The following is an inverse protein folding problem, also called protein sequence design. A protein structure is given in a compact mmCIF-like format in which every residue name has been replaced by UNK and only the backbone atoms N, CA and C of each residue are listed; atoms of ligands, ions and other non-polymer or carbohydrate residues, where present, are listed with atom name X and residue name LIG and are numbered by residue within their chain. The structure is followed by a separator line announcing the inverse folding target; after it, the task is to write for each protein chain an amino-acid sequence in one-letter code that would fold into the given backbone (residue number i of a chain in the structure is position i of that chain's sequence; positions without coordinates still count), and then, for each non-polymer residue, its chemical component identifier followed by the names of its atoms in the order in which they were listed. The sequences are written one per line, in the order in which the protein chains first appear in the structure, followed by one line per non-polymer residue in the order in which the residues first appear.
data_IF_508523974513
#
_entry.id   IF_508523974513
#
_cell.length_a   1.000
_cell.length_b   1.000
_cell.length_c   1.000
_cell.angle_alpha   90.00
_cell.angle_beta   90.00
_cell.angle_gamma   90.00
#
_symmetry.space_group_name_H-M   'P 1'
#
loop_
_entity.id
_entity.type
_entity.pdbx_description
1 polymer ?
#
# COMPACT_ATOMS: atom_id res chain seq x y z
N UNK A 1 -23.81 -4.13 -18.00
CA UNK A 1 -23.85 -2.71 -18.14
C UNK A 1 -22.87 -2.09 -16.97
N UNK A 2 -22.20 -1.56 -17.01
CA UNK A 2 -21.30 -0.32 -15.78
C UNK A 2 -21.85 0.27 -15.51
N UNK A 3 -22.77 0.71 -13.76
CA UNK A 3 -23.33 1.58 -13.56
C UNK A 3 -22.22 3.48 -13.70
N UNK A 4 -23.26 4.03 -14.03
CA UNK A 4 -22.18 5.56 -14.34
C UNK A 4 -21.57 6.03 -13.17
N UNK A 5 -20.56 6.87 -12.75
CA UNK A 5 -20.40 7.03 -11.05
C UNK A 5 -21.74 7.91 -11.12
N UNK A 6 -22.19 8.61 -11.78
CA UNK A 6 -23.28 9.87 -11.05
C UNK A 6 -24.34 8.89 -11.26
N UNK A 7 -24.85 7.76 -11.08
CA UNK A 7 -25.79 6.59 -11.50
C UNK A 7 -25.43 6.31 -9.81
N UNK A 8 -24.59 5.95 -9.82
CA UNK A 8 -24.14 5.13 -8.27
C UNK A 8 -24.05 5.98 -7.14
N UNK A 9 -23.83 7.78 -7.53
CA UNK A 9 -24.32 8.46 -6.30
C UNK A 9 -25.81 9.28 -6.40
N UNK A 10 -26.18 8.76 -7.31
CA UNK A 10 -28.19 8.95 -7.39
C UNK A 10 -28.41 7.98 -6.25
N UNK A 11 -28.26 6.48 -6.40
CA UNK A 11 -28.55 5.26 -5.23
C UNK A 11 -27.60 5.48 -4.26
N UNK A 12 -26.69 5.75 -3.59
CA UNK A 12 -26.46 6.84 -3.01
C UNK A 12 -27.32 7.67 -1.74
N UNK A 13 -27.92 8.15 -2.60
CA UNK A 13 -28.58 9.23 -2.09
C UNK A 13 -28.63 10.54 -1.75
N UNK A 14 -27.41 11.01 -3.10
CA UNK A 14 -27.42 12.65 -3.58
C UNK A 14 -27.94 13.06 -4.14
N UNK A 15 -27.89 14.54 -3.71
CA UNK A 15 -28.80 14.65 -4.91
C UNK A 15 -28.67 15.59 -6.53
N UNK A 16 -29.17 14.87 -7.30
CA UNK A 16 -28.58 14.99 -8.91
C UNK A 16 -27.74 16.31 -9.57
N UNK A 17 -27.94 17.67 -8.41
CA UNK A 17 -27.53 18.47 -9.51
C UNK A 17 -25.97 18.86 -8.43
N UNK A 18 -25.48 18.18 -7.71
CA UNK A 18 -24.36 17.79 -6.52
C UNK A 18 -23.86 16.66 -7.14
N UNK A 19 -24.16 15.84 -7.16
CA UNK A 19 -23.84 14.41 -7.88
C UNK A 19 -22.96 14.90 -9.61
N UNK A 20 -23.72 15.76 -10.16
CA UNK A 20 -22.99 16.05 -11.27
C UNK A 20 -22.17 17.02 -11.13
N UNK A 21 -21.99 18.07 -10.26
CA UNK A 21 -20.74 18.77 -10.07
C UNK A 21 -19.59 18.54 -9.77
N UNK A 22 -19.98 17.56 -8.71
CA UNK A 22 -19.03 16.45 -7.92
C UNK A 22 -18.13 15.67 -9.45
N UNK A 23 -18.89 14.97 -10.13
CA UNK A 23 -18.63 14.18 -10.71
C UNK A 23 -17.70 14.97 -11.89
N UNK A 24 -18.04 16.25 -12.45
CA UNK A 24 -17.92 17.30 -13.49
C UNK A 24 -16.60 17.65 -13.04
N UNK A 25 -15.84 17.75 -11.75
CA UNK A 25 -14.99 18.23 -10.72
C UNK A 25 -13.36 17.38 -10.49
N UNK A 26 -14.58 16.44 -10.48
CA UNK A 26 -13.03 15.45 -10.14
C UNK A 26 -12.96 13.99 -10.86
N UNK A 27 -13.94 13.37 -11.74
CA UNK A 27 -13.88 12.83 -13.14
C UNK A 27 -13.63 11.19 -12.41
N UNK A 28 -13.60 10.81 -11.34
CA UNK A 28 -13.95 9.48 -10.71
C UNK A 28 -14.86 9.41 -9.59
N UNK A 29 -15.46 8.35 -9.25
CA UNK A 29 -16.12 8.42 -8.18
C UNK A 29 -15.70 8.67 -6.54
N UNK A 30 -15.07 8.13 -6.52
CA UNK A 30 -13.66 8.15 -5.43
C UNK A 30 -13.80 9.88 -4.80
N UNK A 31 -13.46 10.48 -5.74
CA UNK A 31 -13.18 11.65 -5.67
C UNK A 31 -14.34 12.74 -5.42
N UNK A 32 -15.51 12.29 -6.56
CA UNK A 32 -16.65 12.93 -6.56
C UNK A 32 -17.29 12.67 -5.00
N UNK A 33 -17.01 11.28 -3.73
CA UNK A 33 -17.04 11.21 -2.92
C UNK A 33 -16.92 11.94 -1.57
N UNK A 34 -15.36 12.37 -2.15
CA UNK A 34 -14.71 12.71 -0.97
C UNK A 34 -14.92 14.59 -1.69
N UNK A 35 -15.37 15.04 -2.71
CA UNK A 35 -15.67 16.16 -2.44
C UNK A 35 -17.34 16.72 -2.39
N UNK A 36 -18.14 15.50 -2.24
CA UNK A 36 -19.50 15.73 -1.83
C UNK A 36 -19.11 16.03 -0.22
N UNK A 37 -18.32 15.25 0.61
CA UNK A 37 -18.64 15.47 1.77
C UNK A 37 -17.62 16.59 2.52
N UNK A 38 -17.10 17.01 1.89
CA UNK A 38 -16.45 18.32 1.98
C UNK A 38 -16.87 19.60 1.67
N UNK A 39 -18.14 19.47 1.10
CA UNK A 39 -18.88 20.85 0.26
C UNK A 39 -20.45 20.23 0.87
N UNK A 40 -20.55 19.46 2.03
CA UNK A 40 -22.08 18.81 2.43
C UNK A 40 -22.81 19.82 2.72
N UNK A 41 -22.20 21.15 3.81
CA UNK A 41 -22.73 22.12 4.49
C UNK A 41 -22.86 23.28 3.48
N UNK A 42 -21.98 23.35 2.49
CA UNK A 42 -22.46 24.41 1.56
C UNK A 42 -23.75 24.45 0.88
N UNK A 43 -24.97 25.86 0.25
CA UNK A 43 -25.68 25.77 -0.61
C UNK A 43 -24.91 25.64 -1.89
N UNK A 44 -26.29 24.24 -2.96
CA UNK A 44 -25.89 24.70 -4.00
C UNK A 44 -25.80 25.63 -4.70
N UNK A 45 -26.15 27.17 -4.55
CA UNK A 45 -26.44 27.84 -5.51
C UNK A 45 -24.44 28.10 -5.14
N UNK A 46 -24.04 28.67 -4.13
CA UNK A 46 -22.79 28.90 -3.53
C UNK A 46 -21.85 27.95 -4.47
N UNK A 47 -22.00 26.63 -4.66
CA UNK A 47 -20.92 25.58 -5.21
C UNK A 47 -21.29 25.94 -6.76
N UNK A 48 -22.33 26.44 -7.04
CA UNK A 48 -22.26 26.62 -8.46
C UNK A 48 -21.61 27.82 -8.69
N UNK A 49 -21.81 29.12 -8.23
CA UNK A 49 -20.87 30.13 -8.06
C UNK A 49 -19.16 29.89 -8.14
N UNK A 50 -18.98 29.46 -7.23
CA UNK A 50 -17.73 28.97 -6.89
C UNK A 50 -17.11 27.45 -8.29
N UNK A 51 -17.89 27.01 -9.25
CA UNK A 51 -17.68 26.17 -10.24
C UNK A 51 -17.88 27.09 -11.64
N UNK A 52 -18.79 28.45 -11.75
CA UNK A 52 -18.40 29.11 -12.41
C UNK A 52 -17.20 30.48 -12.44
N UNK A 53 -16.80 30.34 -11.13
CA UNK A 53 -15.66 31.15 -10.80
C UNK A 53 -14.07 29.93 -10.81
N UNK A 54 -14.05 29.69 -11.85
CA UNK A 54 -12.91 28.66 -12.42
C UNK A 54 -11.69 29.84 -12.20
N UNK A 55 -10.50 29.45 -11.12
CA UNK A 55 -9.36 30.13 -11.39
C UNK A 55 -9.09 29.91 -12.97
N UNK A 56 -9.00 30.10 -13.87
CA UNK A 56 -8.38 30.32 -15.43
C UNK A 56 -8.15 30.94 -16.29
N UNK A 57 -6.58 31.54 -15.52
CA UNK A 57 -5.69 32.18 -16.50
C UNK A 57 -6.07 33.34 -16.33
N UNK A 58 -6.28 34.45 -14.81
CA UNK A 58 -5.85 35.95 -14.56
C UNK A 58 -5.30 36.64 -15.27
N UNK A 59 -4.78 36.21 -16.51
CA UNK A 59 -3.70 37.51 -17.03
C UNK A 59 -4.98 37.93 -19.12
N UNK A 60 -4.96 37.22 -19.60
CA UNK A 60 -6.03 37.31 -20.40
C UNK A 60 -7.21 38.00 -20.78
N UNK A 61 -8.00 37.62 -19.78
CA UNK A 61 -9.39 38.58 -19.56
C UNK A 61 -8.88 39.64 -18.56
N UNK A 62 -7.73 39.94 -18.02
CA UNK A 62 -7.35 41.12 -17.22
C UNK A 62 -7.14 42.13 -18.40
N UNK A 63 -6.27 42.19 -19.65
CA UNK A 63 -6.31 43.02 -20.43
C UNK A 63 -7.70 43.25 -21.16
N UNK A 64 -8.70 42.54 -21.69
CA UNK A 64 -9.65 42.49 -22.21
C UNK A 64 -10.59 43.71 -21.44
N UNK A 65 -10.92 43.08 -20.14
CA UNK A 65 -11.36 44.05 -19.09
C UNK A 65 -10.77 46.06 -18.82
N UNK A 66 -9.58 45.90 -18.64
CA UNK A 66 -9.05 46.85 -18.85
C UNK A 66 -9.07 47.85 -19.83
N UNK A 67 -9.59 47.09 -21.29
CA UNK A 67 -9.62 47.54 -22.71
C UNK A 67 -10.74 48.23 -22.89
N UNK A 68 -11.71 47.40 -22.18
CA UNK A 68 -13.42 47.96 -22.25
C UNK A 68 -13.64 49.70 -21.04
N UNK A 69 -12.76 48.73 -20.04
CA UNK A 69 -12.70 49.82 -19.02
C UNK A 69 -11.97 51.83 -19.20
N UNK A 70 -11.14 51.45 -20.74
CA UNK A 70 -10.87 52.87 -21.01
C UNK A 70 -11.82 53.08 -22.44
N UNK A 71 -12.54 52.44 -22.81
CA UNK A 71 -13.85 52.64 -23.98
C UNK A 71 -15.16 53.17 -22.90
N UNK A 72 -15.56 52.70 -22.37
CA UNK A 72 -16.62 53.09 -21.10
C UNK A 72 -16.52 54.29 -20.74
N UNK A 73 -15.41 55.39 -20.62
CA UNK A 73 -16.06 56.95 -20.17
C UNK A 73 -16.30 57.67 -18.93
N UNK A 74 -17.47 56.57 -18.13
CA UNK A 74 -17.68 57.00 -16.11
C UNK A 74 -17.01 57.36 -15.57
N UNK A 75 -16.72 58.97 -15.31
CA UNK A 75 -15.78 58.83 -14.53
C UNK A 75 -16.69 58.90 -12.95
N UNK A 76 -16.04 58.13 -12.23
CA UNK A 76 -15.86 57.74 -10.49
C UNK A 76 -14.86 57.65 -10.13
N UNK A 77 -14.09 58.77 -9.69
CA UNK A 77 -12.32 58.36 -9.22
C UNK A 77 -12.33 58.15 -8.21
N UNK A 78 -12.31 57.31 -7.67
CA UNK A 78 -11.83 56.78 -5.94
C UNK A 78 -10.52 57.06 -5.74
N UNK A 79 -9.57 57.68 -4.60
CA UNK A 79 -8.47 57.78 -4.30
C UNK A 79 -8.33 56.98 -2.82
N UNK A 80 -7.42 56.19 -2.41
CA UNK A 80 -7.20 55.27 -1.18
C UNK A 80 -6.35 56.25 0.04
N UNK A 81 -7.35 56.46 1.16
CA UNK A 81 -6.59 57.32 2.28
C UNK A 81 -5.47 56.81 2.61
N UNK A 82 -4.86 55.79 2.32
CA UNK A 82 -3.79 55.26 3.22
C UNK A 82 -2.78 55.50 2.51
N UNK A 83 -3.20 55.66 1.07
CA UNK A 83 -1.40 55.33 -0.19
C UNK A 83 -1.71 56.46 -0.59
N UNK A 84 -2.83 56.90 -1.25
CA UNK A 84 -2.72 58.36 -1.87
C UNK A 84 -3.25 58.07 -3.44
N UNK A 85 -3.22 57.04 -3.72
CA UNK A 85 -3.59 56.36 -5.15
C UNK A 85 -4.91 56.86 -5.65
N UNK A 86 -4.77 57.40 -6.96
CA UNK A 86 -6.06 57.86 -7.69
C UNK A 86 -6.68 56.24 -8.50
N UNK A 87 -7.42 56.20 -8.38
CA UNK A 87 -8.17 54.86 -9.28
C UNK A 87 -8.88 55.04 -10.50
N UNK A 88 -9.40 54.77 -11.37
CA UNK A 88 -10.21 55.25 -12.58
C UNK A 88 -11.70 54.79 -12.16
N UNK A 89 -11.51 53.73 -11.98
CA UNK A 89 -12.69 52.73 -11.52
C UNK A 89 -13.25 52.13 -10.26
N UNK A 90 -14.22 51.88 -9.80
CA UNK A 90 -14.08 50.50 -8.60
C UNK A 90 -14.06 49.57 -9.00
N UNK A 91 -13.23 48.63 -10.15
CA UNK A 91 -12.46 47.55 -9.98
C UNK A 91 -11.39 47.52 -9.88
N UNK A 92 -10.38 48.80 -10.29
CA UNK A 92 -8.82 48.70 -9.96
C UNK A 92 -8.99 49.41 -8.42
N UNK A 93 -10.29 49.68 -7.93
CA UNK A 93 -9.89 50.31 -6.63
C UNK A 93 -9.89 48.89 -5.72
N UNK A 94 -10.82 47.66 -6.18
CA UNK A 94 -10.80 46.87 -5.76
C UNK A 94 -9.44 45.42 -5.95
N UNK A 95 -9.07 45.63 -6.09
CA UNK A 95 -7.77 45.26 -6.90
C UNK A 95 -6.48 45.86 -6.19
N UNK A 96 -6.56 47.24 -5.96
CA UNK A 96 -5.79 47.86 -5.02
C UNK A 96 -5.81 46.77 -3.35
N UNK A 97 -7.04 47.34 -3.22
CA UNK A 97 -7.80 46.66 -1.97
C UNK A 97 -7.03 45.57 -1.75
N UNK A 98 -7.26 44.35 -2.91
CA UNK A 98 -7.20 42.64 -2.55
C UNK A 98 -5.54 42.84 -2.37
N UNK A 99 -4.84 43.63 -3.06
CA UNK A 99 -3.24 43.41 -3.13
C UNK A 99 -2.39 43.97 -2.52
N UNK A 100 -3.37 45.47 -1.36
CA UNK A 100 -2.29 46.05 -0.48
C UNK A 100 -2.66 46.08 0.34
N UNK A 101 -4.22 45.77 0.77
CA UNK A 101 -5.31 45.20 2.59
C UNK A 101 -5.45 46.85 2.63
N UNK A 102 -5.40 47.54 1.51
CA UNK A 102 -5.97 49.20 2.11
C UNK A 102 -7.71 48.84 1.70
N UNK A 103 -8.47 49.56 2.35
CA UNK A 103 -9.76 49.29 2.79
C UNK A 103 -10.01 51.04 2.77
N UNK A 104 -10.11 51.71 2.69
CA UNK A 104 -10.29 53.51 2.98
C UNK A 104 -10.34 54.21 2.02
N UNK A 105 -10.94 54.31 0.96
CA UNK A 105 -11.21 54.69 -0.41
C UNK A 105 -12.48 56.22 0.05
N UNK A 106 -11.61 57.55 -0.38
CA UNK A 106 -12.71 58.49 -0.82
C UNK A 106 -13.20 58.59 -2.09
N UNK A 107 -14.19 59.29 -2.79
CA UNK A 107 -15.06 59.81 -3.78
C UNK A 107 -14.45 61.39 -4.46
N UNK A 108 -13.17 60.84 -5.31
CA UNK A 108 -12.45 62.52 -5.38
C UNK A 108 -13.48 62.89 -6.64
N UNK A 109 -14.03 64.33 -6.81
CA UNK A 109 -14.56 65.03 -7.95
C UNK A 109 -13.53 65.72 -9.14
N UNK A 110 -12.59 65.08 -8.78
CA UNK A 110 -11.38 65.84 -9.69
C UNK A 110 -10.94 65.18 -10.82
N UNK A 111 -11.06 65.35 -11.98
CA UNK A 111 -11.20 64.78 -13.56
C UNK A 111 -9.51 64.41 -13.51
N UNK A 112 -8.69 63.15 -13.46
CA UNK A 112 -7.72 62.87 -14.01
C UNK A 112 -7.91 62.79 -15.45
N UNK A 113 -6.92 63.73 -15.88
CA UNK A 113 -6.94 64.40 -17.25
C UNK A 113 -6.95 62.51 -18.26
N UNK A 114 -7.97 62.25 -18.92
CA UNK A 114 -7.90 61.15 -20.11
C UNK A 114 -6.40 60.98 -20.47
N UNK A 115 -5.82 60.37 -20.18
CA UNK A 115 -4.66 59.64 -21.28
C UNK A 115 -4.74 60.43 -22.71
N UNK A 116 -4.01 61.38 -23.52
CA UNK A 116 -4.24 61.52 -24.77
C UNK A 116 -4.52 60.01 -25.72
N UNK A 117 -5.50 60.38 -26.77
CA UNK A 117 -5.78 59.16 -27.59
C UNK A 117 -4.54 58.43 -27.85
N UNK A 118 -3.62 59.11 -28.46
CA UNK A 118 -1.69 58.40 -28.61
C UNK A 118 -1.97 57.58 -27.87
N UNK A 119 -1.53 58.08 -26.83
CA UNK A 119 -0.54 57.53 -25.12
C UNK A 119 -1.61 55.84 -24.86
N UNK A 120 -2.58 56.07 -25.25
CA UNK A 120 -3.42 55.01 -25.26
C UNK A 120 -3.09 54.10 -26.11
N UNK A 121 -3.30 54.89 -27.66
CA UNK A 121 -2.95 53.65 -28.50
C UNK A 121 -1.68 52.76 -28.69
N UNK A 122 -0.34 53.57 -28.31
CA UNK A 122 0.58 52.92 -27.98
C UNK A 122 0.68 51.81 -26.97
N UNK A 123 0.05 51.98 -25.60
CA UNK A 123 0.00 51.40 -24.40
C UNK A 123 -1.20 49.77 -24.70
N UNK A 124 -1.80 50.11 -25.51
CA UNK A 124 -2.65 48.94 -25.91
C UNK A 124 -2.04 48.15 -27.29
N UNK A 125 -1.16 48.58 -28.04
CA UNK A 125 -0.05 47.66 -28.79
C UNK A 125 1.07 47.37 -27.92
N UNK A 126 1.23 47.71 -27.02
CA UNK A 126 2.58 47.44 -26.13
C UNK A 126 1.34 46.12 -25.34
N UNK A 127 0.91 46.65 -24.59
CA UNK A 127 -0.29 45.12 -24.11
C UNK A 127 -0.23 44.06 -24.74
N UNK A 128 -0.89 44.25 -26.57
CA UNK A 128 -1.48 43.21 -27.30
C UNK A 128 0.20 42.32 -27.45
N UNK A 129 1.07 43.11 -28.06
CA UNK A 129 2.39 42.38 -28.28
C UNK A 129 2.73 41.34 -26.55
N UNK A 130 2.55 41.99 -25.36
CA UNK A 130 2.92 40.98 -24.30
C UNK A 130 1.87 40.13 -24.48
N UNK A 131 0.61 40.44 -25.05
CA UNK A 131 -0.11 39.38 -24.76
C UNK A 131 -0.31 38.13 -25.88
N UNK A 132 0.81 38.23 -26.78
CA UNK A 132 1.35 37.72 -28.15
C UNK A 132 2.20 36.98 -27.60
N UNK A 133 3.24 37.22 -26.83
CA UNK A 133 4.73 36.78 -26.38
C UNK A 133 4.15 36.31 -24.97
N UNK A 134 3.40 35.93 -24.44
CA UNK A 134 2.78 35.33 -23.17
C UNK A 134 2.00 33.67 -24.40
N UNK A 135 1.17 34.17 -24.98
CA UNK A 135 0.15 33.03 -25.94
C UNK A 135 1.25 32.31 -26.80
N UNK A 136 2.79 32.85 -27.39
CA UNK A 136 3.64 32.19 -27.87
C UNK A 136 4.33 31.00 -27.21
N UNK A 137 4.90 31.59 -25.58
CA UNK A 137 5.46 31.36 -24.60
C UNK A 137 4.51 29.84 -24.22
N UNK A 138 3.49 30.12 -24.09
CA UNK A 138 2.35 29.10 -23.37
C UNK A 138 2.51 28.41 -24.65
N UNK A 139 2.43 28.39 -25.64
CA UNK A 139 2.33 27.49 -27.02
C UNK A 139 3.36 26.72 -27.08
N UNK A 140 4.56 27.34 -26.96
CA UNK A 140 5.53 26.41 -26.89
C UNK A 140 6.00 25.10 -25.53
N UNK A 141 5.51 25.51 -24.53
CA UNK A 141 5.67 24.97 -23.53
C UNK A 141 4.62 23.57 -23.38
N UNK A 142 3.19 24.08 -23.73
CA UNK A 142 2.12 22.88 -24.29
C UNK A 142 2.64 21.99 -25.35
N UNK A 143 3.41 22.49 -26.24
CA UNK A 143 3.89 21.56 -27.14
C UNK A 143 4.93 20.87 -26.66
N UNK A 144 5.57 21.24 -25.96
CA UNK A 144 6.54 19.80 -25.08
C UNK A 144 6.18 19.55 -24.14
N UNK A 145 4.73 19.62 -23.40
CA UNK A 145 4.04 18.80 -22.39
C UNK A 145 3.22 17.70 -23.35
N UNK A 146 3.05 18.24 -24.32
CA UNK A 146 1.82 17.22 -25.10
C UNK A 146 2.92 15.84 -25.69
N UNK A 147 4.54 16.70 -26.29
CA UNK A 147 5.18 15.74 -26.48
C UNK A 147 5.80 14.16 -25.45
N UNK A 148 6.13 15.42 -24.04
CA UNK A 148 6.33 14.29 -22.86
C UNK A 148 5.33 13.61 -22.03
N UNK A 149 3.52 13.99 -22.84
CA UNK A 149 2.97 13.32 -22.05
C UNK A 149 2.26 12.10 -22.93
N UNK A 150 2.87 12.50 -24.43
CA UNK A 150 2.92 10.97 -25.48
C UNK A 150 4.04 10.04 -25.38
N UNK A 151 5.11 10.93 -24.82
CA UNK A 151 6.44 9.95 -24.63
C UNK A 151 6.30 8.57 -23.44
N UNK A 152 5.53 9.46 -22.32
CA UNK A 152 4.75 8.73 -21.00
C UNK A 152 4.12 7.55 -21.26
N UNK A 153 3.01 8.01 -22.50
CA UNK A 153 2.14 6.64 -22.67
C UNK A 153 3.02 5.93 -23.46
N UNK A 154 3.71 6.06 -24.74
CA UNK A 154 4.40 5.11 -25.61
C UNK A 154 5.64 4.22 -24.13
N UNK A 155 6.13 4.63 -23.45
CA UNK A 155 6.81 4.20 -22.45
C UNK A 155 6.00 3.03 -21.36
N UNK A 156 4.95 3.68 -20.63
CA UNK A 156 4.15 2.59 -20.01
C UNK A 156 3.51 1.87 -20.87
N UNK A 157 3.00 1.74 -21.96
CA UNK A 157 2.82 0.62 -23.06
C UNK A 157 3.94 -0.39 -23.27
N UNK A 158 4.88 0.77 -23.41
CA UNK A 158 5.91 -0.83 -23.39
C UNK A 158 6.52 -1.20 -22.65
N UNK A 159 6.22 -0.51 -20.77
CA UNK A 159 7.11 -1.38 -19.95
C UNK A 159 5.78 -2.08 -19.50
N UNK A 160 4.63 -2.05 -19.93
CA UNK A 160 3.68 -3.33 -19.43
C UNK A 160 3.97 -4.14 -20.57
N UNK A 161 4.15 -4.13 -21.96
CA UNK A 161 4.54 -5.29 -22.80
C UNK A 161 5.52 -5.91 -22.15
N UNK A 162 6.83 -5.30 -22.21
CA UNK A 162 8.16 -5.80 -21.46
C UNK A 162 7.70 -6.50 -20.23
N UNK A 163 6.91 -5.95 -19.11
CA UNK A 163 6.50 -6.89 -17.69
C UNK A 163 6.65 -8.19 -18.15
N UNK A 164 4.80 -8.23 -19.45
CA UNK A 164 4.42 -9.41 -19.19
C UNK A 164 5.20 -10.11 -20.31
N UNK A 165 6.03 -10.30 -20.93
CA UNK A 165 7.13 -10.88 -21.88
C UNK A 165 8.17 -11.46 -19.95
N UNK A 166 8.78 -10.83 -19.30
CA UNK A 166 9.35 -11.00 -17.93
C UNK A 166 8.54 -11.85 -18.11
N UNK A 167 7.90 -11.77 -16.96
CA UNK A 167 6.49 -12.34 -16.46
C UNK A 167 6.38 -14.06 -16.73
N UNK A 168 6.33 -14.11 -18.50
CA UNK A 168 5.99 -15.08 -18.97
C UNK A 168 7.48 -15.92 -18.94
N UNK A 169 8.24 -15.51 -19.40
CA UNK A 169 9.85 -16.10 -19.71
C UNK A 169 9.71 -16.48 -17.95
N UNK A 170 10.20 -16.02 -16.85
CA UNK A 170 10.81 -16.38 -15.55
C UNK A 170 9.45 -17.73 -14.73
N UNK A 171 7.89 -17.19 -15.52
CA UNK A 171 7.32 -18.67 -15.52
C UNK A 171 7.77 -19.98 -16.20
N UNK A 172 7.99 -19.76 -17.94
CA UNK A 172 8.63 -21.03 -18.61
C UNK A 172 10.04 -21.28 -17.71
N UNK A 173 10.69 -20.23 -17.14
CA UNK A 173 12.19 -20.59 -16.89
C UNK A 173 11.68 -21.93 -15.47
N UNK A 174 10.81 -21.12 -14.22
CA UNK A 174 10.45 -21.85 -13.23
C UNK A 174 9.72 -23.25 -13.26
N UNK A 175 8.55 -23.40 -14.59
CA UNK A 175 8.46 -24.74 -14.87
C UNK A 175 9.77 -25.29 -15.57
N UNK A 176 10.68 -24.91 -16.70
CA UNK A 176 11.34 -25.88 -16.73
C UNK A 176 12.00 -26.11 -15.82
N UNK A 177 12.44 -25.23 -14.26
CA UNK A 177 13.18 -25.77 -12.96
C UNK A 177 12.27 -26.93 -12.41
N UNK A 178 11.55 -26.81 -12.09
CA UNK A 178 10.25 -27.58 -11.31
C UNK A 178 10.82 -28.86 -12.33
N UNK A 179 10.63 -29.04 -13.45
CA UNK A 179 10.79 -30.67 -14.11
C UNK A 179 11.71 -30.80 -14.34
N UNK A 180 13.03 -30.40 -13.84
CA UNK A 180 14.42 -30.89 -13.87
C UNK A 180 14.54 -31.21 -12.65
N UNK A 181 13.88 -30.41 -11.24
CA UNK A 181 13.84 -31.01 -9.61
C UNK A 181 13.36 -32.21 -10.20
N UNK A 182 12.04 -32.17 -10.15
CA UNK A 182 10.99 -33.67 -10.33
C UNK A 182 11.73 -34.51 -10.74
N UNK A 183 12.45 -34.60 -11.80
CA UNK A 183 13.08 -35.69 -12.79
C UNK A 183 14.11 -36.32 -11.61
N UNK A 184 14.86 -35.32 -10.99
CA UNK A 184 16.32 -35.29 -10.13
C UNK A 184 15.78 -36.36 -8.66
N UNK A 185 14.40 -35.76 -8.30
CA UNK A 185 14.15 -36.49 -7.07
C UNK A 185 13.48 -37.63 -7.21
N UNK A 186 12.59 -37.93 -8.55
CA UNK A 186 12.58 -39.05 -8.85
C UNK A 186 13.65 -40.12 -8.94
N UNK A 187 14.77 -39.56 -10.32
CA UNK A 187 16.18 -40.55 -9.57
C UNK A 187 16.62 -41.08 -8.67
N UNK A 188 16.63 -39.98 -7.70
CA UNK A 188 17.38 -39.79 -6.17
C UNK A 188 16.20 -41.11 -5.61
N UNK A 189 14.79 -40.78 -5.43
CA UNK A 189 13.75 -41.88 -4.73
C UNK A 189 13.79 -43.40 -5.59
N UNK A 190 13.99 -43.24 -6.52
CA UNK A 190 14.50 -44.56 -7.25
C UNK A 190 16.02 -45.15 -6.94
N UNK A 191 16.51 -44.48 -6.78
CA UNK A 191 18.22 -44.86 -6.07
C UNK A 191 18.00 -45.28 -4.72
N UNK A 192 17.59 -44.62 -3.92
CA UNK A 192 16.74 -44.44 -2.63
C UNK A 192 16.39 -45.96 -2.43
N UNK A 193 15.12 -46.05 -3.16
CA UNK A 193 14.61 -47.56 -3.21
C UNK A 193 15.61 -48.87 -3.61
N UNK A 194 16.21 -48.65 -4.73
CA UNK A 194 17.38 -49.87 -5.26
C UNK A 194 18.07 -50.01 -4.10
N UNK A 195 18.92 -48.84 -3.38
CA UNK A 195 19.92 -49.11 -2.13
C UNK A 195 19.51 -49.66 -0.70
N UNK A 196 17.80 -49.51 -0.51
CA UNK A 196 17.48 -50.20 0.37
C UNK A 196 17.16 -51.65 0.09
N UNK A 197 16.71 -51.88 -1.50
CA UNK A 197 16.73 -53.25 -1.77
C UNK A 197 18.32 -54.21 -1.59
N UNK A 198 19.01 -53.40 -2.33
CA UNK A 198 20.32 -53.97 -2.36
C UNK A 198 21.00 -54.07 -0.79
N UNK A 199 20.48 -53.19 0.11
CA UNK A 199 21.11 -53.47 1.31
C UNK A 199 19.92 -54.62 2.14
N UNK A 200 19.26 -54.59 1.80
CA UNK A 200 17.84 -56.10 2.33
C UNK A 200 18.55 -57.54 1.91
N UNK A 201 19.36 -57.23 0.30
CA UNK A 201 19.82 -58.43 -0.31
C UNK A 201 21.08 -58.40 0.51
N UNK A 202 21.78 -57.98 0.30
CA UNK A 202 22.71 -57.98 1.18
C UNK A 202 22.51 -58.82 2.62
N UNK A 203 22.24 -58.19 3.32
CA UNK A 203 21.72 -58.33 4.91
C UNK A 203 21.26 -59.93 4.99
N UNK A 204 20.41 -60.50 3.98
CA UNK A 204 19.77 -61.73 3.55
C UNK A 204 20.70 -62.73 3.09
N UNK A 205 21.39 -62.45 2.33
CA UNK A 205 22.72 -62.87 1.74
C UNK A 205 23.79 -63.28 3.12
N UNK A 206 23.75 -62.12 3.67
CA UNK A 206 24.70 -62.20 4.86
C UNK A 206 24.27 -63.47 6.33
N UNK A 207 22.68 -63.07 6.33
CA UNK A 207 22.09 -64.16 7.36
C UNK A 207 22.42 -65.64 6.83
N UNK A 208 21.69 -65.88 5.89
CA UNK A 208 22.37 -67.18 4.99
C UNK A 208 23.21 -67.33 5.11
N UNK A 209 24.85 -66.76 4.44
CA UNK A 209 26.18 -67.25 4.87
C UNK A 209 26.11 -67.72 6.49
N UNK A 210 26.08 -66.67 7.41
CA UNK A 210 26.16 -67.36 8.94
C UNK A 210 25.46 -68.12 9.32
N UNK A 211 24.06 -68.50 8.71
CA UNK A 211 23.55 -70.00 9.38
C UNK A 211 23.98 -71.08 8.74
N UNK A 212 24.46 -71.14 7.13
CA UNK A 212 25.35 -72.16 6.73
C UNK A 212 26.38 -72.12 7.07
N UNK A 213 27.35 -70.97 7.61
CA UNK A 213 28.50 -71.53 8.56
C UNK A 213 28.37 -71.97 9.73
N UNK A 214 27.55 -71.47 10.57
CA UNK A 214 26.59 -72.26 11.97
C UNK A 214 26.50 -73.65 11.39
N UNK A 215 26.07 -74.15 10.84
CA UNK A 215 25.56 -75.12 10.33
C UNK A 215 26.63 -76.14 9.88
N UNK A 216 27.99 -75.86 9.20
CA UNK A 216 28.96 -76.76 8.88
C UNK A 216 29.58 -76.80 9.54
N UNK A 217 29.72 -76.31 10.75
CA UNK A 217 30.39 -76.33 11.99
C UNK A 217 31.55 -75.78 12.10
N UNK A 218 32.11 -74.56 11.21
CA UNK A 218 32.71 -73.73 10.97
C UNK A 218 32.64 -72.76 12.41
N UNK A 219 33.20 -72.76 13.67
CA UNK A 219 33.58 -72.00 14.61
C UNK A 219 33.52 -70.69 14.04
N UNK A 220 32.58 -69.58 14.44
CA UNK A 220 32.52 -68.32 14.21
C UNK A 220 34.35 -68.05 14.83
N UNK A 221 34.90 -67.00 14.01
CA UNK A 221 36.39 -66.19 14.61
C UNK A 221 35.81 -65.57 15.58
N UNK A 222 36.28 -65.06 16.83
CA UNK A 222 36.02 -64.28 17.72
C UNK A 222 36.00 -62.82 17.47
N UNK A 223 34.61 -62.38 16.59
CA UNK A 223 34.46 -60.79 16.35
C UNK A 223 33.89 -60.18 17.42
N UNK A 224 34.12 -58.92 17.16
CA UNK A 224 34.07 -58.20 18.59
C UNK A 224 32.73 -57.57 18.60
N UNK A 225 32.56 -57.74 20.13
CA UNK A 225 31.27 -56.62 21.09
C UNK A 225 29.94 -56.63 20.15
N UNK A 226 29.03 -56.73 20.86
CA UNK A 226 27.63 -56.45 20.76
C UNK A 226 27.43 -55.08 20.43
N UNK A 227 26.91 -54.62 19.78
CA UNK A 227 26.46 -53.22 19.41
C UNK A 227 25.63 -52.89 20.85
N UNK A 228 25.68 -52.02 21.72
CA UNK A 228 25.23 -51.04 22.36
C UNK A 228 23.51 -51.48 22.04
N UNK A 229 22.96 -52.55 22.84
CA UNK A 229 21.50 -52.46 22.92
C UNK A 229 21.12 -50.65 23.36
N UNK A 230 19.75 -50.44 22.05
CA UNK A 230 19.38 -49.24 22.15
C UNK A 230 18.62 -48.92 23.83
N UNK A 231 18.75 -48.16 24.64
CA UNK A 231 18.50 -48.30 25.66
C UNK A 231 16.98 -48.11 25.95
N UNK A 232 16.13 -48.92 26.46
CA UNK A 232 14.65 -48.56 26.38
C UNK A 232 14.12 -47.40 26.82
N UNK A 233 13.75 -46.69 26.14
CA UNK A 233 13.64 -44.86 26.72
C UNK A 233 12.77 -45.05 27.94
N UNK A 234 12.94 -45.15 29.01
CA UNK A 234 12.41 -44.69 30.19
C UNK A 234 12.30 -43.18 30.07
N UNK A 235 10.50 -43.61 30.07
CA UNK A 235 10.03 -41.59 29.87
C UNK A 235 10.43 -41.01 31.13
N UNK A 236 11.51 -40.05 30.71
CA UNK A 236 11.96 -39.13 31.68
C UNK A 236 10.70 -38.01 32.07
N UNK A 237 10.20 -38.16 33.03
CA UNK A 237 8.96 -37.53 33.38
C UNK A 237 9.58 -36.35 34.62
N UNK A 238 10.88 -36.05 34.43
CA UNK A 238 11.60 -34.43 34.79
C UNK A 238 11.81 -33.33 33.71
N UNK A 239 11.38 -33.94 32.39
CA UNK A 239 11.84 -32.70 31.28
C UNK A 239 10.35 -33.14 30.47
N UNK A 240 9.81 -32.01 30.03
CA UNK A 240 9.18 -31.97 29.17
C UNK A 240 9.04 -31.30 27.75
N UNK A 241 9.24 -32.00 26.80
CA UNK A 241 9.08 -31.44 25.26
C UNK A 241 8.19 -30.76 25.10
N UNK A 242 7.99 -29.44 24.73
CA UNK A 242 6.79 -28.63 24.17
C UNK A 242 6.95 -28.31 22.80
N UNK A 243 6.24 -28.68 21.70
CA UNK A 243 6.12 -28.25 20.67
C UNK A 243 5.02 -26.87 20.86
N UNK A 244 5.27 -25.72 20.63
CA UNK A 244 4.47 -24.81 20.54
C UNK A 244 4.03 -24.35 19.62
N UNK A 245 2.40 -24.04 18.80
CA UNK A 245 2.07 -23.62 17.46
C UNK A 245 1.70 -22.50 18.28
N UNK A 246 2.63 -21.12 17.69
CA UNK A 246 2.20 -19.99 17.82
C UNK A 246 1.83 -19.32 16.46
N UNK A 247 1.40 -18.08 16.14
CA UNK A 247 1.09 -17.44 15.18
C UNK A 247 2.39 -17.20 14.16
N UNK A 248 3.66 -17.07 14.46
CA UNK A 248 4.87 -16.80 13.97
C UNK A 248 5.73 -17.95 13.80
N UNK A 249 5.03 -18.88 13.92
CA UNK A 249 5.46 -20.72 13.46
C UNK A 249 5.50 -21.48 14.61
N UNK A 250 5.85 -22.96 14.54
CA UNK A 250 6.05 -23.51 15.85
C UNK A 250 7.64 -23.29 16.50
N UNK A 251 7.28 -23.54 17.16
CA UNK A 251 8.87 -23.28 18.28
C UNK A 251 8.99 -25.09 19.32
N UNK A 252 10.29 -25.24 19.45
CA UNK A 252 10.33 -26.61 20.73
C UNK A 252 11.04 -25.90 21.30
N UNK A 253 10.69 -26.55 22.56
CA UNK A 253 11.37 -25.91 23.51
C UNK A 253 11.77 -27.24 24.35
N UNK A 254 12.49 -27.54 25.23
CA UNK A 254 12.67 -29.03 26.60
C UNK A 254 12.74 -27.78 27.46
N UNK A 255 11.51 -28.24 28.45
CA UNK A 255 11.51 -27.36 30.16
C UNK A 255 11.17 -28.54 30.70
N UNK A 256 12.32 -28.32 32.54
CA UNK A 256 11.80 -28.99 33.51
C UNK A 256 10.11 -29.30 33.55
N UNK A 257 10.17 -30.22 34.33
CA UNK A 257 8.59 -30.72 34.65
C UNK A 257 7.82 -29.66 35.76
N UNK A 258 8.60 -29.19 36.24
CA UNK A 258 8.41 -27.74 37.33
C UNK A 258 7.75 -26.51 37.05
N UNK A 259 8.25 -26.18 35.54
CA UNK A 259 7.55 -25.06 35.40
C UNK A 259 6.19 -25.13 35.07
N UNK A 260 6.19 -23.54 35.10
CA UNK A 260 4.22 -23.29 35.62
C UNK A 260 4.04 -22.74 33.65
N UNK A 261 2.82 -23.00 33.49
CA UNK A 261 2.30 -22.46 31.86
C UNK A 261 2.39 -20.90 31.87
N UNK A 262 2.40 -19.89 33.20
CA UNK A 262 2.87 -18.79 33.33
C UNK A 262 4.02 -18.41 32.61
N UNK A 263 5.07 -19.17 32.85
CA UNK A 263 6.76 -19.12 32.78
C UNK A 263 7.14 -19.30 31.29
N UNK A 264 5.87 -20.65 30.93
CA UNK A 264 6.14 -20.95 29.44
C UNK A 264 5.75 -19.30 28.47
N UNK A 265 4.46 -19.00 28.75
CA UNK A 265 3.74 -17.68 28.31
C UNK A 265 4.96 -16.58 28.34
N UNK A 266 5.40 -16.05 29.53
CA UNK A 266 6.50 -15.19 29.24
C UNK A 266 7.86 -15.29 29.18
N UNK A 267 8.29 -16.39 28.62
CA UNK A 267 9.59 -17.09 27.52
C UNK A 267 9.12 -16.93 26.17
N UNK A 268 7.61 -17.32 25.55
CA UNK A 268 7.25 -16.90 24.52
C UNK A 268 7.09 -15.46 24.28
N UNK A 269 6.44 -14.62 24.96
CA UNK A 269 6.43 -13.37 25.08
C UNK A 269 8.08 -12.52 24.68
N UNK A 270 8.86 -13.33 25.82
CA UNK A 270 10.70 -12.70 25.17
C UNK A 270 10.99 -12.60 24.10
N UNK A 271 10.66 -14.00 23.11
CA UNK A 271 11.01 -14.64 22.79
C UNK A 271 10.14 -14.17 21.20
N UNK A 272 8.84 -14.15 20.97
CA UNK A 272 8.57 -13.73 19.51
C UNK A 272 7.23 -12.50 19.80
N UNK A 273 7.43 -12.28 20.70
CA UNK A 273 6.99 -10.76 21.42
C UNK A 273 4.86 -10.95 21.15
N UNK A 274 4.84 -11.61 21.35
CA UNK A 274 3.43 -12.69 21.46
C UNK A 274 2.77 -12.59 22.95
N UNK A 275 1.87 -11.77 23.03
CA UNK A 275 1.05 -12.29 24.46
C UNK A 275 0.24 -12.99 24.37
N UNK A 276 0.36 -14.11 25.09
CA UNK A 276 0.09 -15.31 25.23
C UNK A 276 -1.44 -15.47 25.88
N UNK A 277 -2.79 -15.14 25.55
CA UNK A 277 -4.11 -15.57 26.42
C UNK A 277 -4.05 -16.98 26.20
N UNK A 278 -3.97 -17.80 25.87
CA UNK A 278 -4.51 -19.24 25.67
C UNK A 278 -3.46 -20.11 25.44
N UNK A 279 -3.60 -21.48 26.16
CA UNK A 279 -2.61 -22.48 25.68
C UNK A 279 -4.07 -23.71 25.62
N UNK A 280 -4.17 -24.54 24.60
CA UNK A 280 -4.76 -25.38 23.74
C UNK A 280 -4.21 -27.11 23.57
N UNK A 281 -4.38 -27.62 24.12
CA UNK A 281 -3.79 -29.17 23.51
C UNK A 281 -4.79 -29.36 22.25
N UNK A 282 -3.85 -31.02 21.29
CA UNK A 282 -5.11 -31.10 20.17
C UNK A 282 -5.72 -32.49 20.57
N UNK A 283 -5.20 -33.53 21.46
CA UNK A 283 -5.84 -34.48 21.97
C UNK A 283 -5.40 -35.47 23.10
N UNK A 284 -6.22 -35.14 24.22
CA UNK A 284 -7.87 -34.47 24.40
C UNK A 284 -7.65 -33.34 24.19
N UNK A 285 -8.55 -32.74 23.90
CA UNK A 285 -9.21 -31.39 23.73
C UNK A 285 -8.77 -30.81 25.26
N UNK A 286 -7.96 -29.94 25.81
CA UNK A 286 -7.73 -29.30 26.79
C UNK A 286 -7.54 -27.57 26.62
N UNK A 287 -7.90 -26.54 27.19
CA UNK A 287 -7.99 -25.14 27.32
C UNK A 287 -7.61 -24.88 28.54
N UNK A 288 -6.36 -24.37 28.75
CA UNK A 288 -5.87 -23.59 30.07
C UNK A 288 -5.86 -22.10 29.71
N UNK A 289 -6.77 -21.77 30.26
CA UNK A 289 -7.12 -20.49 30.54
C UNK A 289 -6.91 -19.46 32.14
N UNK A 290 -6.53 -18.24 31.82
CA UNK A 290 -6.52 -17.35 33.17
C UNK A 290 -5.88 -17.67 34.27
N UNK A 291 -5.00 -17.33 35.07
CA UNK A 291 -4.39 -17.04 36.50
C UNK A 291 -4.32 -18.56 36.69
N UNK A 292 -5.33 -19.33 37.23
CA UNK A 292 -5.67 -20.42 38.10
C UNK A 292 -4.73 -21.67 37.10
N UNK A 293 -5.12 -21.65 35.62
CA UNK A 293 -4.50 -22.53 34.76
C UNK A 293 -2.76 -22.32 34.37
N UNK A 294 -2.88 -21.22 34.49
CA UNK A 294 -1.48 -21.14 33.94
C UNK A 294 -0.21 -20.77 35.60
N UNK A 295 -0.78 -21.16 36.62
CA UNK A 295 0.02 -21.60 37.58
C UNK A 295 0.26 -22.59 37.64
N UNK A 296 -0.22 -23.88 37.10
CA UNK A 296 -0.06 -25.16 36.57
C UNK A 296 1.29 -25.85 36.11
N UNK A 297 1.71 -26.52 36.77
CA UNK A 297 2.92 -27.12 36.30
C UNK A 297 2.91 -27.89 34.99
N UNK A 298 3.98 -27.83 34.39
CA UNK A 298 4.04 -28.71 32.90
C UNK A 298 3.42 -30.64 33.67
N UNK A 299 4.08 -31.11 34.81
CA UNK A 299 3.64 -31.79 35.29
C UNK A 299 1.97 -32.19 35.41
N UNK A 300 1.46 -30.90 36.12
CA UNK A 300 0.04 -30.94 36.51
C UNK A 300 -0.75 -30.99 36.05
N UNK A 301 -0.10 -30.23 34.47
CA UNK A 301 -1.11 -30.23 33.27
C UNK A 301 -0.91 -31.21 32.26
N UNK A 302 -0.31 -32.37 32.76
CA UNK A 302 0.10 -33.68 31.94
C UNK A 302 0.77 -33.67 30.84
N UNK A 303 1.74 -32.97 30.50
CA UNK A 303 2.44 -32.34 29.33
C UNK A 303 3.81 -33.03 29.22
N UNK A 304 3.99 -33.87 30.84
CA UNK A 304 5.12 -34.68 30.37
C UNK A 304 4.89 -36.02 29.64
N UNK A 305 5.75 -36.61 29.15
CA UNK A 305 7.05 -36.21 28.35
C UNK A 305 7.29 -35.33 27.53
N UNK A 306 6.35 -35.05 26.49
CA UNK A 306 5.65 -34.33 25.52
C UNK A 306 4.89 -33.73 25.07
N UNK A 307 4.38 -32.52 24.48
CA UNK A 307 3.39 -32.48 24.24
C UNK A 307 3.05 -31.46 23.01
N UNK A 308 2.20 -31.20 22.54
CA UNK A 308 1.61 -29.86 21.32
C UNK A 308 0.64 -28.97 21.81
N UNK A 309 1.19 -28.05 21.78
CA UNK A 309 -0.01 -26.63 22.57
C UNK A 309 0.39 -26.06 21.62
N UNK A 310 -1.44 -25.54 20.89
CA UNK A 310 -1.84 -24.24 20.17
C UNK A 310 -2.07 -23.10 21.06
N UNK A 311 -0.94 -22.01 20.55
CA UNK A 311 -0.40 -20.69 21.65
C UNK A 311 -1.63 -19.68 20.83
N UNK A 312 -2.62 -19.10 21.66
CA UNK A 312 -3.52 -18.33 21.08
C UNK A 312 -3.37 -16.92 22.09
#
# INVERSE_FOLDING_TARGET
MTQSDLDQLLDMGFEKARAELAVKKTGNLNGALEWLEANQDKPLEELTAAAAAKPQDDDADEVQANIEALESGVAKSLVCNECGKRFKSQDTASYHATKTDHTDFSESTEEIAPLTDEQKAVKLSELREQLKEKKAKQAVLDKEEAKRNEQIRMKATKESQEMKEELQRKEQIKEAEKKRQEKLDDAEAKRRIKAKIEADKEERRRKAEEAKAAREGRAPAPGPVAPPSVPKITANHNEARLRLQTSGGNVLKTLPAETTLFEVAQMLQSENGLEVTSFSTTFPKKTFQGATDLSKTLKEAGLTPSAVLIVK
#
